data_IF_467520349367
#
_entry.id   IF_467520349367
#
_cell.length_a   1.000
_cell.length_b   1.000
_cell.length_c   1.000
_cell.angle_alpha   90.00
_cell.angle_beta   90.00
_cell.angle_gamma   90.00
#
_symmetry.space_group_name_H-M   'P 1'
#
loop_
_entity.id
_entity.type
_entity.pdbx_description
1 polymer ?
#
# COMPACT_ATOMS: atom_id res chain seq x y z
N UNK A 1 -35.19 21.83 -20.32
CA UNK A 1 -35.31 21.69 -18.97
C UNK A 1 -33.62 20.93 -18.77
N UNK A 2 -32.62 22.16 -17.97
CA UNK A 2 -31.46 21.66 -17.48
C UNK A 2 -31.31 20.40 -16.70
N UNK A 3 -30.98 19.08 -16.27
CA UNK A 3 -30.78 18.52 -15.36
C UNK A 3 -30.07 19.18 -14.16
N UNK A 4 -30.66 19.70 -13.43
CA UNK A 4 -30.40 20.58 -12.12
C UNK A 4 -29.85 19.36 -11.69
N UNK A 5 -28.37 18.64 -11.12
CA UNK A 5 -27.52 17.77 -10.44
C UNK A 5 -28.65 17.70 -8.58
N UNK A 6 -29.31 16.72 -8.29
CA UNK A 6 -30.01 16.84 -7.38
C UNK A 6 -28.83 16.93 -5.54
N UNK A 7 -27.46 17.35 -6.48
CA UNK A 7 -26.39 17.02 -5.48
C UNK A 7 -26.02 18.49 -4.58
N UNK A 8 -26.53 18.06 -3.25
CA UNK A 8 -25.91 19.08 -2.65
C UNK A 8 -24.52 20.03 -2.37
N UNK A 9 -24.49 21.03 -2.64
CA UNK A 9 -23.32 21.89 -2.82
C UNK A 9 -22.09 21.55 -1.86
N UNK A 10 -22.81 21.67 -0.84
CA UNK A 10 -21.72 20.96 0.93
C UNK A 10 -21.22 19.50 0.42
N UNK A 11 -22.20 18.64 0.06
CA UNK A 11 -21.63 17.08 -0.19
C UNK A 11 -20.54 17.12 -1.43
N UNK A 12 -20.65 17.56 -2.74
CA UNK A 12 -19.41 17.48 -3.73
C UNK A 12 -17.99 18.08 -3.27
N UNK A 13 -17.77 19.33 -2.09
CA UNK A 13 -16.81 19.56 -2.14
C UNK A 13 -16.14 18.75 -0.64
N UNK A 14 -16.96 18.32 0.09
CA UNK A 14 -16.40 17.47 1.03
C UNK A 14 -15.81 16.26 0.40
N UNK A 15 -16.61 15.65 -0.53
CA UNK A 15 -16.33 14.51 -1.34
C UNK A 15 -15.29 14.41 -2.65
N UNK A 16 -15.00 15.88 -3.13
CA UNK A 16 -13.60 15.68 -3.59
C UNK A 16 -12.38 16.50 -2.45
N UNK A 17 -12.91 16.86 -1.49
CA UNK A 17 -12.02 17.02 -0.29
C UNK A 17 -11.19 15.63 0.27
N UNK A 18 -12.02 14.98 0.28
CA UNK A 18 -12.23 13.29 1.11
C UNK A 18 -11.14 12.27 -0.37
N UNK A 19 -11.59 13.19 -1.64
CA UNK A 19 -10.58 12.42 -2.76
C UNK A 19 -9.38 12.77 -2.58
N UNK A 20 -9.22 13.76 -2.51
CA UNK A 20 -8.10 14.34 -1.86
C UNK A 20 -6.88 13.76 -1.36
N UNK A 21 -7.81 13.77 0.18
CA UNK A 21 -7.31 12.98 1.54
C UNK A 21 -6.81 11.45 1.02
N UNK A 22 -7.81 10.86 0.37
CA UNK A 22 -7.68 9.31 0.46
C UNK A 22 -6.48 8.97 -0.82
N UNK A 23 -6.55 9.88 -1.75
CA UNK A 23 -5.17 9.53 -2.64
C UNK A 23 -3.98 9.61 -2.26
N UNK A 24 -3.85 11.05 -1.54
CA UNK A 24 -2.58 11.56 -1.19
C UNK A 24 -1.62 10.41 -0.71
N UNK A 25 -2.22 9.41 0.49
CA UNK A 25 -0.54 8.38 0.79
C UNK A 25 -0.72 7.48 -0.34
N UNK A 26 -1.38 7.59 -1.22
CA UNK A 26 -0.99 6.14 -2.54
C UNK A 26 0.22 6.87 -3.12
N UNK A 27 0.51 8.43 -3.41
CA UNK A 27 1.04 8.70 -4.67
C UNK A 27 2.64 8.33 -4.68
N UNK A 28 3.11 8.03 -3.58
CA UNK A 28 4.31 7.61 -3.90
C UNK A 28 4.27 5.43 -4.38
N UNK A 29 2.78 5.60 -4.83
CA UNK A 29 3.12 3.75 -5.11
C UNK A 29 2.04 3.82 -6.30
N UNK A 30 1.87 5.00 -6.92
CA UNK A 30 1.10 5.40 -8.19
C UNK A 30 2.04 5.85 -9.21
N UNK A 31 1.87 5.09 -10.78
CA UNK A 31 2.37 5.54 -11.58
C UNK A 31 1.92 7.19 -11.92
N UNK A 32 2.96 8.05 -12.17
CA UNK A 32 2.97 9.67 -12.07
C UNK A 32 2.29 9.93 -12.99
N UNK A 33 1.67 9.38 -14.39
CA UNK A 33 0.99 9.43 -15.62
C UNK A 33 -0.59 9.61 -14.81
N UNK A 34 -0.76 8.96 -13.72
CA UNK A 34 -2.34 8.84 -12.93
C UNK A 34 -2.65 10.05 -12.36
N UNK A 35 -1.62 11.01 -12.28
CA UNK A 35 -2.39 12.38 -11.28
C UNK A 35 -2.16 13.46 -12.48
N UNK A 36 -2.25 13.77 -13.60
CA UNK A 36 -2.81 14.81 -14.75
C UNK A 36 -4.39 13.89 -14.86
N UNK A 37 -4.44 12.68 -14.47
CA UNK A 37 -5.87 12.35 -15.33
C UNK A 37 -6.68 12.91 -13.89
N UNK A 38 -5.94 12.82 -12.44
CA UNK A 38 -6.95 12.68 -11.34
C UNK A 38 -7.33 14.40 -11.31
N UNK A 39 -6.19 15.36 -11.58
CA UNK A 39 -6.31 16.66 -11.29
C UNK A 39 -7.34 16.66 -12.72
N UNK A 40 -7.13 16.62 -14.08
CA UNK A 40 -7.87 16.62 -14.82
C UNK A 40 -9.86 16.10 -14.66
N UNK A 41 -9.90 15.30 -13.93
CA UNK A 41 -11.01 14.63 -13.76
C UNK A 41 -11.58 15.55 -12.59
N UNK A 42 -10.81 16.01 -11.75
CA UNK A 42 -11.42 16.82 -10.46
C UNK A 42 -11.75 18.38 -11.45
N UNK A 43 -10.30 18.81 -11.69
CA UNK A 43 -11.16 20.32 -12.51
C UNK A 43 -12.13 20.14 -13.09
N UNK A 44 -12.34 19.00 -13.95
CA UNK A 44 -13.72 19.15 -15.11
C UNK A 44 -14.44 19.24 -14.03
N UNK A 45 -14.93 18.09 -13.06
CA UNK A 45 -15.70 18.07 -12.15
C UNK A 45 -16.37 19.61 -11.20
N UNK A 46 -15.39 20.29 -11.02
CA UNK A 46 -15.36 21.49 -10.57
C UNK A 46 -16.39 22.69 -11.57
N UNK A 47 -15.44 22.45 -12.69
CA UNK A 47 -16.17 22.99 -13.68
C UNK A 47 -17.91 22.69 -14.17
N UNK A 48 -17.87 21.47 -14.26
CA UNK A 48 -19.33 21.42 -14.07
C UNK A 48 -20.48 22.10 -13.18
N UNK A 49 -19.51 21.48 -11.88
CA UNK A 49 -20.53 22.84 -10.72
C UNK A 49 -20.75 23.35 -10.57
N UNK A 50 -19.51 24.04 -11.36
CA UNK A 50 -19.70 25.91 -11.21
C UNK A 50 -20.39 26.25 -12.57
N UNK A 51 -20.90 25.50 -13.66
CA UNK A 51 -21.84 25.61 -14.40
C UNK A 51 -21.34 25.95 -15.92
N UNK A 52 -20.23 25.42 -15.58
CA UNK A 52 -18.82 26.36 -16.95
C UNK A 52 -19.08 24.83 -17.98
N UNK A 53 -19.08 23.89 -17.59
CA UNK A 53 -19.21 22.38 -18.28
C UNK A 53 -20.21 22.00 -18.39
N UNK A 54 -20.38 21.00 -19.56
CA UNK A 54 -21.40 19.71 -19.42
C UNK A 54 -20.66 18.54 -18.87
N UNK A 55 -21.70 17.35 -18.42
CA UNK A 55 -21.16 16.31 -18.29
C UNK A 55 -20.07 15.57 -19.59
N UNK A 56 -19.45 14.84 -19.10
CA UNK A 56 -18.87 14.25 -19.77
C UNK A 56 -19.38 13.10 -20.88
N UNK A 57 -18.97 13.33 -22.25
CA UNK A 57 -20.03 12.42 -22.95
C UNK A 57 -19.47 10.80 -22.76
N UNK A 58 -20.48 10.06 -23.39
CA UNK A 58 -19.80 8.47 -22.65
C UNK A 58 -18.10 8.20 -23.35
N UNK A 59 -18.22 8.66 -24.72
CA UNK A 59 -17.12 8.18 -25.71
C UNK A 59 -16.15 8.53 -24.47
N UNK A 60 -15.96 9.97 -24.01
CA UNK A 60 -14.74 10.29 -23.60
C UNK A 60 -14.30 9.82 -22.25
N UNK A 61 -15.26 9.25 -21.27
CA UNK A 61 -15.29 8.10 -19.96
C UNK A 61 -14.50 6.72 -20.56
N UNK A 62 -15.23 6.33 -21.90
CA UNK A 62 -14.76 4.82 -22.20
C UNK A 62 -12.90 5.42 -22.83
N UNK A 63 -12.78 6.47 -23.11
CA UNK A 63 -11.30 6.86 -23.71
C UNK A 63 -10.89 6.82 -22.29
N UNK A 64 -10.69 7.94 -21.40
CA UNK A 64 -10.19 7.80 -20.27
C UNK A 64 -9.94 6.62 -19.16
N UNK A 65 -11.24 5.55 -19.72
CA UNK A 65 -10.78 4.08 -19.07
C UNK A 65 -10.43 3.22 -19.54
N UNK A 66 -9.64 3.41 -21.10
CA UNK A 66 -9.10 2.74 -21.59
C UNK A 66 -7.92 2.89 -21.68
N UNK A 67 -7.30 4.67 -21.78
CA UNK A 67 -6.59 4.95 -21.45
C UNK A 67 -5.36 4.61 -19.83
N UNK A 68 -6.39 4.43 -18.70
CA UNK A 68 -5.79 4.08 -17.78
C UNK A 68 -5.63 2.47 -17.47
N UNK A 69 -6.15 1.45 -17.90
CA UNK A 69 -6.44 0.55 -18.19
C UNK A 69 -4.80 0.00 -18.95
N UNK A 70 -5.12 0.33 -20.13
CA UNK A 70 -3.86 -0.02 -21.34
C UNK A 70 -2.16 1.12 -20.30
N UNK A 71 -2.38 2.32 -19.73
CA UNK A 71 -1.75 2.67 -19.10
C UNK A 71 -0.92 1.32 -17.96
N UNK A 72 -1.96 1.11 -16.99
CA UNK A 72 -1.50 0.33 -16.13
C UNK A 72 -0.83 -1.04 -16.55
N UNK A 73 -1.43 -1.49 -17.77
CA UNK A 73 -0.87 -2.69 -18.68
C UNK A 73 0.60 -2.78 -19.24
N UNK A 74 0.83 -1.57 -19.64
CA UNK A 74 2.53 -1.54 -19.99
C UNK A 74 2.93 -0.63 -19.12
N UNK A 75 2.74 -0.28 -17.71
CA UNK A 75 3.55 0.60 -16.38
C UNK A 75 3.74 -1.04 -15.43
N UNK A 76 3.02 -1.66 -15.50
CA UNK A 76 2.94 -2.92 -14.59
C UNK A 76 3.32 -4.18 -15.61
N UNK A 77 4.85 -4.90 -14.53
CA UNK A 77 5.55 -5.75 -15.80
C UNK A 77 4.93 -7.70 -14.60
N UNK A 78 3.63 -7.17 -13.95
CA UNK A 78 2.59 -7.92 -13.83
C UNK A 78 1.23 -7.90 -13.26
N UNK A 79 0.30 -8.54 -12.62
CA UNK A 79 -0.75 -7.89 -11.58
C UNK A 79 -0.36 -8.15 -10.14
N UNK A 80 0.52 -6.88 -9.54
CA UNK A 80 0.76 -6.86 -8.35
C UNK A 80 0.69 -5.93 -7.38
N UNK A 81 0.44 -5.70 -6.37
CA UNK A 81 -0.62 -4.90 -5.24
C UNK A 81 -0.42 -3.29 -5.33
N UNK A 82 0.58 -3.11 -6.41
CA UNK A 82 0.74 -1.70 -6.92
C UNK A 82 -0.38 -1.44 -8.02
N UNK A 83 -0.65 -2.54 -8.61
CA UNK A 83 -1.04 -2.60 -10.29
C UNK A 83 -2.62 -2.31 -9.49
N UNK A 84 -2.98 -3.29 -8.79
CA UNK A 84 -4.50 -3.36 -7.83
C UNK A 84 -4.58 -2.01 -6.90
N UNK A 85 -3.85 -1.52 -6.76
CA UNK A 85 -4.15 -0.20 -5.90
C UNK A 85 -4.46 0.95 -7.02
N UNK A 86 -3.43 1.32 -7.92
CA UNK A 86 -4.01 2.08 -8.69
C UNK A 86 -4.65 1.68 -9.67
N UNK A 87 -5.32 0.37 -10.08
CA UNK A 87 -6.75 0.53 -10.82
C UNK A 87 -7.57 0.41 -9.45
N UNK A 88 -7.40 0.50 -8.53
CA UNK A 88 -8.76 0.95 -7.34
C UNK A 88 -8.98 2.28 -7.37
N UNK A 89 -7.82 2.85 -7.00
CA UNK A 89 -7.78 4.35 -6.96
C UNK A 89 -8.18 4.82 -8.24
N UNK A 90 -7.68 4.31 -9.78
CA UNK A 90 -8.07 4.78 -10.69
C UNK A 90 -9.88 4.76 -11.09
N UNK A 91 -10.74 3.86 -10.81
CA UNK A 91 -12.18 3.47 -10.49
C UNK A 91 -12.85 4.54 -9.27
N UNK A 92 -11.94 5.12 -8.35
CA UNK A 92 -12.33 5.97 -7.65
C UNK A 92 -12.23 7.51 -8.02
N UNK A 93 -11.40 7.54 -8.84
CA UNK A 93 -11.09 8.70 -9.89
C UNK A 93 -12.06 9.19 -10.86
N UNK A 94 -12.45 8.01 -11.50
CA UNK A 94 -13.20 8.03 -12.71
C UNK A 94 -14.80 7.96 -12.39
N UNK A 95 -15.38 7.36 -11.22
CA UNK A 95 -16.39 7.30 -10.43
C UNK A 95 -16.97 8.97 -10.15
N UNK A 96 -16.00 9.97 -9.67
CA UNK A 96 -16.48 11.32 -9.43
C UNK A 96 -16.87 11.76 -10.50
N UNK A 97 -16.37 11.56 -11.66
CA UNK A 97 -16.52 12.28 -12.90
C UNK A 97 -17.75 12.05 -13.70
N UNK A 98 -18.04 10.12 -13.04
CA UNK A 98 -19.85 9.81 -13.80
C UNK A 98 -20.75 10.20 -12.66
N UNK A 99 -20.56 11.18 -11.30
CA UNK A 99 -21.69 10.93 -10.42
C UNK A 99 -22.37 11.84 -11.05
N UNK A 100 -23.74 11.34 -11.48
CA UNK A 100 -24.85 12.39 -11.29
C UNK A 100 -26.04 12.60 -10.34
N UNK A 101 -26.38 11.41 -9.65
CA UNK A 101 -27.24 11.54 -8.64
C UNK A 101 -27.09 11.06 -7.45
N UNK A 102 -27.27 11.28 -6.42
CA UNK A 102 -27.53 10.88 -4.66
C UNK A 102 -26.59 9.49 -5.04
N UNK A 103 -27.23 8.37 -5.22
CA UNK A 103 -27.06 7.22 -5.25
C UNK A 103 -25.54 6.78 -6.27
N UNK A 104 -25.01 7.40 -6.88
CA UNK A 104 -23.62 7.53 -7.28
C UNK A 104 -22.87 7.82 -6.66
N UNK A 105 -22.94 9.48 -6.00
CA UNK A 105 -22.17 10.04 -4.77
C UNK A 105 -21.81 8.91 -3.65
N UNK A 106 -23.16 8.05 -3.43
CA UNK A 106 -23.45 7.23 -1.93
C UNK A 106 -21.89 6.23 -2.10
N UNK A 107 -22.21 5.82 -3.67
CA UNK A 107 -21.10 4.40 -4.18
C UNK A 107 -19.48 5.28 -4.28
N UNK A 108 -19.29 6.78 -4.67
CA UNK A 108 -18.44 7.07 -4.80
C UNK A 108 -17.75 7.28 -2.98
N UNK A 109 -18.53 7.21 -2.12
CA UNK A 109 -18.24 7.84 -0.40
C UNK A 109 -18.23 6.42 0.16
N UNK A 110 -18.60 5.15 -0.66
CA UNK A 110 -18.36 3.81 0.21
C UNK A 110 -17.10 3.22 -0.76
N UNK A 111 -16.90 3.72 -2.16
CA UNK A 111 -15.26 3.33 -2.78
C UNK A 111 -14.37 3.92 -2.26
N UNK A 112 -14.35 5.21 -1.34
CA UNK A 112 -13.55 5.77 -0.80
C UNK A 112 -12.93 5.32 0.40
N UNK A 113 -14.15 5.20 0.86
CA UNK A 113 -13.51 3.85 2.76
C UNK A 113 -12.85 2.60 2.03
N UNK A 114 -13.29 2.06 1.04
CA UNK A 114 -12.61 1.09 0.45
C UNK A 114 -11.08 1.20 0.27
N UNK A 115 -11.09 2.40 -1.30
CA UNK A 115 -9.56 3.03 -1.03
C UNK A 115 -9.56 3.26 -0.16
N UNK A 116 -9.62 3.60 1.67
CA UNK A 116 -8.83 4.17 2.57
C UNK A 116 -8.45 2.79 3.51
N UNK A 117 -9.46 1.71 3.83
CA UNK A 117 -8.45 0.55 4.32
C UNK A 117 -7.28 -0.40 2.95
N UNK A 118 -7.88 -0.30 2.25
CA UNK A 118 -6.78 -0.96 0.96
C UNK A 118 -5.33 0.23 1.39
N UNK A 119 -5.17 0.86 1.98
CA UNK A 119 -3.96 2.01 2.18
C UNK A 119 -3.41 1.41 3.25
N UNK A 120 -3.88 0.51 4.17
CA UNK A 120 -2.96 0.07 5.30
C UNK A 120 -2.35 -1.70 4.81
N UNK A 121 -2.43 -1.88 3.54
CA UNK A 121 -1.75 -3.01 2.98
C UNK A 121 0.11 -2.12 2.73
N UNK A 122 -0.47 -0.74 2.73
CA UNK A 122 1.28 -0.32 2.17
C UNK A 122 1.91 0.28 3.64
N UNK A 123 1.02 0.97 4.64
CA UNK A 123 1.64 1.76 5.59
C UNK A 123 0.49 0.98 6.89
N UNK A 124 1.28 0.82 7.78
CA UNK A 124 0.10 0.45 8.72
C UNK A 124 0.72 0.87 10.16
N UNK A 125 1.39 2.33 10.71
CA UNK A 125 1.53 2.79 11.37
C UNK A 125 0.75 3.53 11.70
N UNK A 126 1.60 4.33 13.52
CA UNK A 126 0.18 4.84 13.68
C UNK A 126 0.22 6.02 13.24
N UNK A 127 1.30 7.03 12.84
CA UNK A 127 0.61 8.43 11.82
C UNK A 127 -0.05 7.88 10.61
N UNK A 128 -0.20 6.81 10.28
CA UNK A 128 -1.12 6.03 8.88
C UNK A 128 -2.58 6.13 9.54
N UNK A 129 -2.41 5.74 11.08
CA UNK A 129 -3.67 5.64 11.67
C UNK A 129 -4.52 6.84 12.11
N UNK A 130 -3.52 7.75 12.52
CA UNK A 130 -3.98 9.15 13.01
C UNK A 130 -4.08 9.96 11.72
N UNK A 131 -3.47 9.70 10.82
CA UNK A 131 -3.66 10.41 9.19
C UNK A 131 -5.30 9.93 8.71
N UNK A 132 -5.87 8.93 8.91
CA UNK A 132 -6.31 8.44 8.26
C UNK A 132 -7.97 8.79 8.93
N UNK A 133 -7.91 9.47 9.97
CA UNK A 133 -8.64 10.18 10.99
C UNK A 133 -9.67 11.10 9.82
N UNK A 134 -8.41 12.39 9.26
CA UNK A 134 -9.10 13.54 8.33
C UNK A 134 -9.77 12.80 6.86
N UNK A 135 -9.48 11.82 6.20
CA UNK A 135 -10.30 11.22 5.49
C UNK A 135 -11.28 10.91 5.72
N UNK A 136 -11.62 10.22 6.79
CA UNK A 136 -12.92 9.57 7.45
C UNK A 136 -13.75 10.89 7.57
N UNK A 137 -13.47 11.44 8.42
CA UNK A 137 -14.20 12.86 8.73
C UNK A 137 -14.49 13.61 7.78
N UNK A 138 -13.75 13.96 6.30
CA UNK A 138 -14.15 14.15 5.05
C UNK A 138 -15.56 13.58 4.42
N UNK A 139 -15.33 11.96 4.29
CA UNK A 139 -16.49 10.79 3.32
C UNK A 139 -17.49 11.39 4.53
N UNK A 140 -17.30 11.07 5.69
CA UNK A 140 -18.64 11.58 6.64
C UNK A 140 -19.25 12.77 6.48
N UNK A 141 -18.79 13.53 6.56
CA UNK A 141 -19.05 14.98 5.91
C UNK A 141 -19.33 15.04 4.83
N UNK A 142 -19.39 14.25 3.74
CA UNK A 142 -19.83 13.70 2.94
C UNK A 142 -21.48 13.16 2.68
N UNK A 143 -21.30 12.49 3.53
CA UNK A 143 -22.56 11.25 3.71
C UNK A 143 -23.60 12.54 4.27
N UNK A 144 -23.03 13.08 5.20
CA UNK A 144 -23.63 14.09 6.26
C UNK A 144 -24.41 14.79 5.04
N UNK A 145 -23.64 15.44 4.38
CA UNK A 145 -23.71 16.32 3.62
C UNK A 145 -24.81 15.75 2.45
N UNK A 146 -24.81 15.13 2.03
CA UNK A 146 -26.01 14.32 1.19
C UNK A 146 -27.24 14.20 1.57
N UNK A 147 -27.42 13.68 2.82
CA UNK A 147 -28.35 13.29 3.49
C UNK A 147 -29.15 14.36 3.91
N UNK A 148 -28.52 15.64 4.55
CA UNK A 148 -29.12 17.13 5.03
C UNK A 148 -29.86 17.65 3.66
N UNK A 149 -29.61 17.52 2.38
CA UNK A 149 -30.23 17.86 0.83
C UNK A 149 -29.88 19.33 1.36
N UNK A 150 -30.92 20.10 0.57
CA UNK A 150 -30.52 21.26 0.23
C UNK A 150 -31.14 22.36 2.04
N UNK A 151 -30.64 21.52 3.10
CA UNK A 151 -30.57 22.81 4.12
C UNK A 151 -29.10 22.57 4.56
N UNK A 152 -28.80 22.24 4.09
CA UNK A 152 -26.78 22.17 4.66
C UNK A 152 -26.31 23.64 4.40
N UNK A 153 -26.26 24.52 5.04
CA UNK A 153 -26.08 25.77 4.73
C UNK A 153 -24.39 25.72 5.09
N UNK A 154 -23.73 25.48 5.79
CA UNK A 154 -22.62 25.88 6.35
C UNK A 154 -21.38 24.40 6.00
N UNK A 155 -20.79 24.68 5.03
CA UNK A 155 -19.27 22.82 4.93
C UNK A 155 -18.74 22.89 6.37
N UNK A 156 -18.73 24.19 7.35
CA UNK A 156 -18.57 23.79 8.87
C UNK A 156 -19.10 23.23 9.94
N UNK A 157 -20.19 23.41 9.51
CA UNK A 157 -21.24 23.08 10.45
C UNK A 157 -21.41 21.27 10.55
N UNK A 158 -21.26 20.72 8.78
CA UNK A 158 -21.14 19.63 8.66
C UNK A 158 -19.96 18.52 9.12
N UNK A 159 -18.78 19.46 8.84
CA UNK A 159 -17.46 18.68 9.80
C UNK A 159 -17.54 18.94 11.00
N UNK A 160 -18.06 20.04 11.73
CA UNK A 160 -18.34 19.58 13.02
C UNK A 160 -19.03 18.62 13.51
N UNK A 161 -20.35 18.44 12.66
CA UNK A 161 -21.19 17.14 13.37
C UNK A 161 -20.35 15.61 13.40
N UNK A 162 -19.88 15.74 11.82
CA UNK A 162 -19.11 14.41 11.20
C UNK A 162 -18.10 14.45 12.77
N UNK A 163 -16.97 15.17 12.67
CA UNK A 163 -16.08 15.47 14.52
C UNK A 163 -16.81 14.56 15.12
N UNK A 164 -18.08 15.51 15.56
CA UNK A 164 -19.03 14.85 17.13
C UNK A 164 -19.43 13.41 16.98
N UNK A 165 -19.89 12.97 15.60
CA UNK A 165 -20.01 11.57 15.37
C UNK A 165 -18.75 10.57 15.47
N UNK A 166 -17.51 11.00 15.09
CA UNK A 166 -16.21 10.15 15.39
C UNK A 166 -16.12 9.82 16.58
N UNK A 167 -16.28 11.43 17.41
CA UNK A 167 -15.91 11.37 18.93
C UNK A 167 -16.77 10.54 19.19
N UNK A 168 -17.61 10.51 19.49
CA UNK A 168 -18.53 9.64 20.16
C UNK A 168 -18.61 8.77 19.62
N UNK A 169 -17.98 7.92 18.62
CA UNK A 169 -17.34 6.36 18.63
C UNK A 169 -16.31 5.89 19.22
N UNK A 170 -15.32 6.89 19.77
CA UNK A 170 -14.21 6.76 20.00
C UNK A 170 -14.48 5.56 21.16
N UNK A 171 -15.25 5.69 22.49
CA UNK A 171 -15.37 4.83 23.31
C UNK A 171 -16.14 3.38 22.98
N UNK A 172 -16.29 3.24 22.01
CA UNK A 172 -16.93 1.87 21.13
C UNK A 172 -16.05 1.48 21.10
N UNK A 173 -14.92 1.77 19.92
CA UNK A 173 -13.94 1.73 19.45
C UNK A 173 -12.56 0.97 20.31
N UNK A 174 -13.02 1.89 21.78
CA UNK A 174 -12.08 1.73 22.81
C UNK A 174 -12.53 0.37 23.21
N UNK A 175 -13.79 -0.15 23.35
CA UNK A 175 -14.26 -1.02 24.37
C UNK A 175 -14.09 -2.24 23.01
N UNK A 176 -14.29 -2.21 22.00
CA UNK A 176 -14.10 -3.07 20.54
C UNK A 176 -12.80 -3.21 20.59
N UNK A 177 -11.66 -2.76 20.75
CA UNK A 177 -10.53 -2.63 20.64
C UNK A 177 -10.07 -4.10 22.15
N UNK A 178 -10.30 -3.45 23.35
CA UNK A 178 -9.91 -4.14 24.30
C UNK A 178 -10.51 -5.72 24.62
N UNK A 179 -11.84 -6.10 24.11
CA UNK A 179 -12.52 -6.68 23.92
C UNK A 179 -12.52 -7.86 23.31
N UNK A 180 -12.26 -7.60 21.53
CA UNK A 180 -11.77 -8.40 20.08
C UNK A 180 -10.19 -8.90 20.54
N UNK A 181 -10.29 -10.07 20.86
CA UNK A 181 -9.49 -10.77 20.54
C UNK A 181 -8.27 -10.67 19.30
N UNK A 182 -7.14 -10.23 19.19
CA UNK A 182 -6.59 -9.85 18.19
C UNK A 182 -5.91 -11.44 17.78
N UNK A 183 -6.70 -12.10 16.75
CA UNK A 183 -6.51 -12.78 15.63
C UNK A 183 -5.53 -12.33 15.19
N UNK A 184 -4.28 -13.14 15.33
CA UNK A 184 -3.23 -12.64 13.54
C UNK A 184 -4.09 -12.63 12.48
N UNK A 185 -3.36 -11.69 11.11
CA UNK A 185 -4.18 -11.80 10.13
C UNK A 185 -4.28 -13.24 9.30
N UNK A 186 -6.03 -13.13 9.14
CA UNK A 186 -6.25 -14.17 8.76
C UNK A 186 -6.25 -14.83 7.40
N UNK A 187 -5.38 -14.23 6.47
CA UNK A 187 -5.01 -14.02 5.33
C UNK A 187 -3.34 -13.37 5.61
N UNK A 188 -2.49 -13.95 4.87
CA UNK A 188 -1.13 -13.14 4.18
C UNK A 188 -1.56 -13.30 2.89
N UNK A 189 -1.37 -11.53 2.93
CA UNK A 189 -1.63 -11.33 0.91
C UNK A 189 0.53 -11.88 0.45
N UNK A 190 0.48 -12.19 -0.66
CA UNK A 190 1.82 -13.16 -0.73
C UNK A 190 2.09 -11.56 -1.21
N UNK A 191 2.81 -10.84 0.27
CA UNK A 191 4.18 -9.93 -0.30
C UNK A 191 4.97 -10.19 -0.98
N UNK A 192 5.47 -9.64 -2.20
CA UNK A 192 6.49 -10.11 -2.46
C UNK A 192 7.73 -9.92 -1.61
N UNK A 193 7.85 -10.96 -0.72
CA UNK A 193 8.79 -10.65 0.27
C UNK A 193 10.07 -10.47 -0.53
N UNK A 194 10.56 -9.59 -0.65
CA UNK A 194 12.41 -9.30 -0.54
C UNK A 194 12.92 -11.11 -1.06
N UNK A 195 12.69 -11.37 -2.35
CA UNK A 195 13.27 -13.04 -2.09
C UNK A 195 14.26 -12.71 -1.83
N UNK A 196 14.70 -13.20 -0.25
CA UNK A 196 15.54 -13.68 0.52
C UNK A 196 16.56 -14.34 -0.56
N UNK A 197 17.52 -13.97 -1.26
CA UNK A 197 18.44 -14.49 -2.53
C UNK A 197 18.99 -16.06 -1.50
N UNK A 198 18.26 -17.15 -2.41
CA UNK A 198 18.79 -18.22 -1.69
C UNK A 198 20.07 -18.76 -2.34
N UNK A 199 21.03 -18.26 -0.91
CA UNK A 199 22.65 -17.87 -1.23
C UNK A 199 22.61 -17.41 0.07
N UNK A 200 24.03 -17.30 0.16
CA UNK A 200 24.73 -16.54 1.56
C UNK A 200 24.58 -15.09 1.45
N UNK A 201 23.42 -14.79 2.30
CA UNK A 201 23.01 -13.06 2.80
C UNK A 201 23.99 -12.63 3.28
N UNK A 202 24.59 -11.13 2.74
CA UNK A 202 25.58 -10.63 3.96
C UNK A 202 24.78 -10.28 5.11
N UNK A 203 23.55 -10.07 5.47
CA UNK A 203 22.91 -10.11 6.56
C UNK A 203 21.91 -11.11 7.06
N UNK A 204 21.20 -10.70 8.35
CA UNK A 204 20.58 -12.11 8.81
C UNK A 204 19.88 -11.29 9.80
N UNK A 205 18.72 -11.40 9.72
CA UNK A 205 17.72 -10.81 10.63
C UNK A 205 17.15 -12.21 11.62
N UNK A 206 16.90 -12.67 12.99
CA UNK A 206 16.05 -13.57 13.32
C UNK A 206 14.87 -14.07 12.62
N UNK A 207 13.98 -13.12 11.98
CA UNK A 207 12.56 -13.64 11.92
C UNK A 207 12.53 -14.93 10.47
N UNK A 208 13.98 -13.97 9.68
CA UNK A 208 14.16 -15.11 8.06
C UNK A 208 14.57 -15.65 8.65
N UNK A 209 15.33 -16.54 9.78
CA UNK A 209 16.20 -17.90 9.71
C UNK A 209 15.37 -18.90 9.58
N UNK A 210 13.35 -18.66 9.65
CA UNK A 210 12.55 -19.85 9.90
C UNK A 210 12.18 -19.90 8.58
N UNK A 211 12.47 -19.38 7.33
CA UNK A 211 12.37 -19.40 5.90
C UNK A 211 13.31 -19.70 5.12
N UNK A 212 14.51 -19.35 5.29
CA UNK A 212 15.95 -19.38 5.16
C UNK A 212 16.08 -21.44 5.30
N UNK A 213 15.60 -21.71 6.48
CA UNK A 213 16.08 -23.31 6.59
C UNK A 213 15.07 -24.15 5.64
N UNK A 214 13.93 -23.94 5.20
CA UNK A 214 13.01 -24.09 4.27
C UNK A 214 13.00 -24.29 3.42
N UNK A 215 13.93 -23.25 2.49
CA UNK A 215 14.37 -23.52 1.44
C UNK A 215 15.71 -24.37 0.82
N UNK A 216 14.88 -25.22 0.01
CA UNK A 216 15.48 -25.80 -1.00
C UNK A 216 16.20 -25.67 -2.01
N UNK A 217 16.47 -24.11 -2.66
CA UNK A 217 17.28 -24.12 -3.73
C UNK A 217 18.72 -23.76 -3.18
N UNK A 218 19.66 -24.86 -4.01
CA UNK A 218 20.94 -24.71 -4.36
C UNK A 218 21.65 -23.63 -3.79
N UNK A 219 22.67 -24.31 -2.37
CA UNK A 219 23.34 -23.09 -2.36
C UNK A 219 24.63 -22.78 -2.89
N UNK A 220 25.19 -23.53 -2.84
CA UNK A 220 26.46 -23.74 -3.55
C UNK A 220 26.78 -25.76 -4.47
N UNK A 221 28.07 -25.54 -5.35
CA UNK A 221 28.40 -27.06 -5.31
C UNK A 221 29.94 -27.01 -5.43
N UNK A 222 30.52 -28.28 -4.14
CA UNK A 222 31.90 -28.38 -3.90
C UNK A 222 32.28 -29.50 -4.90
N UNK A 223 33.42 -29.32 -5.59
CA UNK A 223 33.92 -30.66 -6.33
C UNK A 223 35.41 -30.75 -5.70
N UNK A 224 35.42 -32.36 -5.11
CA UNK A 224 36.44 -32.70 -4.36
C UNK A 224 37.92 -33.24 -6.03
N UNK A 225 39.20 -32.88 -5.73
CA UNK A 225 40.08 -33.33 -6.48
C UNK A 225 40.53 -34.92 -6.20
N UNK A 226 39.94 -35.20 -5.17
CA UNK A 226 39.67 -37.03 -4.30
C UNK A 226 38.81 -37.40 -3.88
N UNK A 227 38.67 -38.12 -3.42
CA UNK A 227 37.55 -39.15 -2.28
C UNK A 227 36.79 -37.96 -1.36
N UNK A 228 35.68 -37.78 -1.77
CA UNK A 228 34.91 -36.57 -0.77
C UNK A 228 35.24 -37.43 0.51
N UNK A 229 35.65 -36.70 2.08
CA UNK A 229 35.16 -37.08 3.17
C UNK A 229 33.97 -37.57 3.46
N UNK A 230 33.67 -37.52 4.91
CA UNK A 230 32.25 -38.26 5.56
C UNK A 230 31.62 -36.94 5.48
N UNK A 231 29.92 -37.34 5.64
CA UNK A 231 29.57 -35.76 6.08
C UNK A 231 29.83 -35.39 7.20
N UNK A 232 29.78 -35.91 8.18
CA UNK A 232 29.79 -35.51 9.59
C UNK A 232 31.41 -34.88 9.90
N UNK A 233 32.36 -34.64 8.85
CA UNK A 233 33.71 -33.90 8.87
C UNK A 233 33.56 -32.57 7.91
N UNK A 234 32.75 -32.65 7.34
CA UNK A 234 32.32 -31.23 6.14
C UNK A 234 31.71 -29.98 7.01
N UNK A 235 32.35 -29.13 7.11
CA UNK A 235 31.81 -28.02 7.79
C UNK A 235 32.30 -26.32 6.76
N UNK A 236 30.93 -25.99 6.41
CA UNK A 236 31.25 -25.14 5.82
C UNK A 236 31.01 -23.98 6.17
N UNK A 237 32.32 -22.89 6.61
CA UNK A 237 31.93 -21.92 7.05
C UNK A 237 31.53 -20.53 5.73
N UNK A 238 30.80 -20.14 5.69
CA UNK A 238 30.49 -18.53 4.08
C UNK A 238 30.58 -17.47 4.89
N UNK A 239 30.39 -17.11 6.07
CA UNK A 239 29.84 -15.77 6.39
C UNK A 239 30.10 -15.63 8.02
N UNK A 240 30.64 -14.56 8.07
CA UNK A 240 30.82 -14.23 9.59
C UNK A 240 30.24 -13.03 10.08
N UNK A 241 28.97 -12.67 10.64
CA UNK A 241 28.43 -11.48 11.03
C UNK A 241 28.37 -10.75 12.42
N UNK A 242 29.24 -9.90 12.50
CA UNK A 242 29.76 -9.08 13.30
C UNK A 242 29.13 -8.29 13.95
N UNK A 243 28.22 -7.63 13.32
CA UNK A 243 27.49 -6.60 13.79
C UNK A 243 25.82 -6.62 13.78
N UNK A 244 25.24 -6.15 15.22
CA UNK A 244 24.20 -6.47 15.26
C UNK A 244 23.32 -5.16 15.65
N UNK A 245 22.45 -3.78 14.82
CA UNK A 245 21.87 -2.86 14.95
C UNK A 245 20.74 -3.10 15.95
N UNK A 246 20.27 -4.07 16.84
CA UNK A 246 19.32 -4.38 17.75
C UNK A 246 18.08 -5.15 16.78
N UNK A 247 18.22 -5.69 15.55
CA UNK A 247 16.67 -6.05 14.78
C UNK A 247 17.86 -7.01 13.92
N UNK A 248 19.07 -6.89 12.90
CA UNK A 248 19.94 -7.37 11.99
C UNK A 248 21.21 -7.61 12.06
N UNK A 249 21.91 -8.67 12.26
CA UNK A 249 23.22 -8.80 12.08
C UNK A 249 23.66 -8.66 10.22
N UNK A 250 24.72 -7.87 10.38
CA UNK A 250 24.98 -7.60 9.38
C UNK A 250 27.00 -7.91 8.98
N UNK A 251 27.41 -7.74 7.96
CA UNK A 251 28.91 -7.75 8.09
C UNK A 251 29.46 -6.63 8.38
N UNK A 252 30.91 -6.35 9.15
CA UNK A 252 31.60 -5.15 9.66
C UNK A 252 32.52 -5.03 7.81
N UNK A 253 31.98 -3.69 7.20
CA UNK A 253 32.95 -3.57 5.97
C UNK A 253 34.22 -3.34 6.21
N UNK A 254 34.65 -3.21 7.56
CA UNK A 254 36.41 -2.82 7.98
C UNK A 254 37.09 -4.22 8.29
N UNK A 255 36.60 -4.99 8.28
CA UNK A 255 37.05 -6.45 7.95
C UNK A 255 36.96 -7.50 6.88
N UNK A 256 37.38 -6.76 5.91
CA UNK A 256 37.11 -6.95 4.69
C UNK A 256 38.80 -7.87 4.11
N UNK A 257 39.47 -7.17 5.03
CA UNK A 257 41.21 -7.85 4.79
C UNK A 257 41.19 -8.90 5.81
N UNK A 258 41.32 -10.19 5.02
CA UNK A 258 41.39 -11.18 6.02
C UNK A 258 42.54 -11.56 7.02
N UNK A 259 42.75 -11.03 7.71
CA UNK A 259 43.71 -11.26 8.96
C UNK A 259 44.18 -12.37 8.74
N UNK A 260 45.25 -12.78 8.28
CA UNK A 260 45.99 -14.07 8.35
C UNK A 260 45.75 -15.87 9.48
N UNK A 261 44.37 -15.89 9.03
CA UNK A 261 44.14 -17.06 10.27
C UNK A 261 44.98 -18.12 11.18
N UNK A 262 45.07 -17.96 11.97
CA UNK A 262 45.82 -17.98 13.24
C UNK A 262 45.51 -19.77 13.32
N UNK A 263 45.39 -20.80 12.65
CA UNK A 263 44.86 -21.57 12.81
C UNK A 263 46.44 -23.18 12.54
N UNK A 264 46.40 -24.41 12.92
CA UNK A 264 47.48 -25.07 12.64
C UNK A 264 46.43 -26.24 12.13
N UNK A 265 46.93 -26.89 10.97
CA UNK A 265 46.73 -27.65 9.87
C UNK A 265 46.88 -29.02 10.77
N UNK A 266 45.68 -29.50 11.21
CA UNK A 266 45.57 -31.06 11.54
C UNK A 266 44.98 -32.10 10.57
N UNK A 267 46.50 -32.83 9.96
CA UNK A 267 46.19 -33.71 8.83
C UNK A 267 46.45 -33.18 7.07
N UNK A 268 45.88 -34.12 6.16
CA UNK A 268 46.24 -33.76 4.58
C UNK A 268 45.00 -32.73 4.43
N UNK A 269 45.89 -31.88 3.71
CA UNK A 269 45.13 -30.79 3.38
C UNK A 269 44.13 -31.15 2.32
N UNK A 270 42.44 -30.95 2.36
CA UNK A 270 41.76 -31.35 1.21
C UNK A 270 41.77 -29.89 0.23
N UNK A 271 41.75 -30.75 -1.06
CA UNK A 271 41.77 -29.16 -2.36
C UNK A 271 40.23 -29.87 -3.13
N UNK A 272 39.41 -28.56 -2.56
CA UNK A 272 38.68 -28.67 -3.53
C UNK A 272 37.78 -27.32 -4.28
N UNK A 273 37.02 -26.98 -5.66
CA UNK A 273 36.55 -26.01 -5.99
C UNK A 273 34.75 -25.69 -5.47
N UNK A 274 34.48 -24.64 -5.16
CA UNK A 274 33.39 -23.99 -4.87
C UNK A 274 32.98 -23.36 -6.07
#
# INVERSE_FOLDING_TARGET
>A
MSPVSDMPRIALSWLLAAQLLVILPFVPHLPVWLAPIWLGCAAWRIQVYRMRAAFPPAWLKGLLLLAVVGGLVVSSAGFDLNAAAALLVSAFILKVLEMRRRRDALVVVFLGFFVLVTGYLFESGLLAALYSLLPIAALVAALIGLQQGRLALQPGATLRLAATLLLQALPLLLVLFLLFPRLGPLWSLPQAKPQGVSGLSDRMAPADIVELSQSSALAFRVGFEGAPPPRGELYWRALTLERFDGREWSQDASNATPSAPQWQARGEPLRYSV
#
